data_IF_765816063258
#
_entry.id   IF_765816063258
#
_cell.length_a   1.000
_cell.length_b   1.000
_cell.length_c   1.000
_cell.angle_alpha   90.00
_cell.angle_beta   90.00
_cell.angle_gamma   90.00
#
_symmetry.space_group_name_H-M   'P 1'
#
loop_
_entity.id
_entity.type
_entity.pdbx_description
1 polymer ?
#
# COMPACT_ATOMS: atom_id res chain seq x y z
N UNK A 1 88.49 13.77 39.62
CA UNK A 1 87.77 13.15 39.71
C UNK A 1 86.49 13.13 39.66
N UNK A 2 85.57 13.75 38.34
CA UNK A 2 84.06 14.07 38.33
C UNK A 2 82.69 12.73 37.92
N UNK A 3 81.97 12.30 38.65
CA UNK A 3 81.23 11.52 38.34
C UNK A 3 80.38 11.98 38.03
N UNK A 4 79.96 11.95 36.52
CA UNK A 4 78.48 11.95 35.88
C UNK A 4 77.59 10.99 35.85
N UNK A 5 76.55 11.46 36.88
CA UNK A 5 75.41 10.79 36.74
C UNK A 5 74.47 10.93 35.53
N UNK A 6 74.30 10.08 34.87
CA UNK A 6 73.33 9.78 33.69
C UNK A 6 72.08 9.58 33.96
N UNK A 7 70.86 10.34 34.64
CA UNK A 7 69.61 10.54 34.69
C UNK A 7 68.94 9.84 33.31
N UNK A 8 68.72 8.84 33.19
CA UNK A 8 67.58 8.42 32.09
C UNK A 8 66.09 8.46 32.52
N UNK A 9 65.62 9.36 32.19
CA UNK A 9 64.18 9.35 32.22
C UNK A 9 63.80 8.55 31.07
N UNK A 10 63.16 7.43 31.76
CA UNK A 10 61.92 6.36 31.12
C UNK A 10 60.28 7.40 31.05
N UNK A 11 60.62 7.68 29.26
CA UNK A 11 59.42 8.25 29.39
C UNK A 11 58.31 6.68 28.69
N UNK A 12 57.34 6.75 30.05
CA UNK A 12 56.71 5.71 29.43
C UNK A 12 55.42 6.04 28.79
N UNK A 13 54.96 5.90 27.35
CA UNK A 13 54.59 5.60 26.36
C UNK A 13 53.08 5.12 26.67
N UNK A 14 51.85 6.07 27.41
CA UNK A 14 50.87 5.05 27.72
C UNK A 14 49.62 4.43 26.24
N UNK A 15 49.67 3.56 26.12
CA UNK A 15 49.03 2.60 25.45
C UNK A 15 47.69 2.38 25.01
N UNK A 16 47.26 3.08 26.15
CA UNK A 16 45.64 2.94 26.72
C UNK A 16 44.74 3.93 26.41
N UNK A 17 44.82 5.02 25.45
CA UNK A 17 44.08 5.84 24.42
C UNK A 17 43.65 5.38 23.40
N UNK A 18 44.21 4.52 22.61
CA UNK A 18 43.93 3.81 21.05
C UNK A 18 43.01 2.73 21.50
N UNK A 19 43.16 1.72 22.72
CA UNK A 19 42.25 0.32 22.87
C UNK A 19 41.28 1.08 23.03
N UNK A 20 40.73 1.75 23.83
CA UNK A 20 39.23 2.54 24.05
C UNK A 20 38.86 3.43 22.61
N UNK A 21 39.58 3.65 21.94
CA UNK A 21 39.00 4.22 21.07
C UNK A 21 38.41 2.90 19.85
N UNK A 22 39.27 1.94 19.56
CA UNK A 22 38.89 0.61 19.29
C UNK A 22 38.09 -0.14 19.32
N UNK A 23 37.72 -0.15 21.24
CA UNK A 23 36.35 -0.71 21.89
C UNK A 23 35.18 0.05 21.43
N UNK A 24 35.18 1.28 21.02
CA UNK A 24 33.85 2.09 21.08
C UNK A 24 33.70 1.73 19.40
N UNK A 25 34.63 1.85 18.85
CA UNK A 25 34.43 1.70 17.37
C UNK A 25 33.63 0.55 17.07
N UNK A 26 34.22 -0.67 17.84
CA UNK A 26 33.72 -1.84 17.80
C UNK A 26 31.54 -2.08 17.81
N UNK A 27 31.72 -1.74 19.63
CA UNK A 27 30.60 -1.78 20.26
C UNK A 27 29.53 -0.54 19.24
N UNK A 28 30.00 0.36 18.34
CA UNK A 28 29.38 1.14 17.81
C UNK A 28 28.70 -0.05 16.61
N UNK A 29 29.96 -0.69 15.84
CA UNK A 29 29.75 -1.67 14.26
C UNK A 29 28.45 -2.46 15.01
N UNK A 30 28.56 -3.12 15.86
CA UNK A 30 27.74 -3.85 16.46
C UNK A 30 26.45 -3.69 16.69
N UNK A 31 26.18 -2.22 17.27
CA UNK A 31 24.86 -1.43 17.75
C UNK A 31 24.15 -1.14 15.87
N UNK A 32 25.02 -0.79 15.15
CA UNK A 32 24.50 -0.89 13.94
C UNK A 32 24.15 -1.96 13.10
N UNK A 33 24.52 -3.02 13.71
CA UNK A 33 24.36 -4.45 12.90
C UNK A 33 23.28 -4.71 13.66
N UNK A 34 22.76 -5.12 14.49
CA UNK A 34 21.38 -4.71 15.71
C UNK A 34 20.12 -3.95 14.90
N UNK A 35 20.59 -2.79 14.63
CA UNK A 35 19.90 -1.76 14.17
C UNK A 35 19.33 -2.54 12.62
N UNK A 36 20.35 -2.73 12.14
CA UNK A 36 20.10 -3.04 10.83
C UNK A 36 19.60 -4.38 10.66
N UNK A 37 19.48 -5.78 11.96
CA UNK A 37 18.92 -6.56 11.90
C UNK A 37 17.52 -6.29 12.45
N UNK A 38 17.15 -5.69 13.10
CA UNK A 38 15.80 -5.05 13.09
C UNK A 38 15.00 -4.37 12.52
N UNK A 39 15.44 -3.59 11.51
CA UNK A 39 14.98 -2.79 10.28
C UNK A 39 14.44 -3.90 9.61
N UNK A 40 15.64 -4.94 8.92
CA UNK A 40 15.27 -5.96 8.11
C UNK A 40 13.99 -7.27 8.93
N UNK A 41 13.94 -7.78 10.04
CA UNK A 41 13.22 -8.28 10.54
C UNK A 41 11.87 -7.72 11.08
N UNK A 42 11.67 -6.24 11.09
CA UNK A 42 10.61 -5.71 11.01
C UNK A 42 9.93 -5.36 9.27
N UNK A 43 11.01 -5.28 8.64
CA UNK A 43 10.41 -5.10 7.14
C UNK A 43 9.66 -6.78 6.18
N UNK A 44 10.44 -7.73 6.79
CA UNK A 44 9.94 -9.01 6.83
C UNK A 44 8.89 -9.44 7.50
N UNK A 45 8.65 -8.96 8.45
CA UNK A 45 7.13 -9.22 9.15
C UNK A 45 6.25 -8.56 8.46
N UNK A 46 6.23 -6.94 8.02
CA UNK A 46 5.51 -5.74 7.51
C UNK A 46 4.86 -6.65 5.97
N UNK A 47 6.05 -7.66 5.37
CA UNK A 47 5.85 -8.24 4.11
C UNK A 47 5.15 -9.30 3.97
N UNK A 48 5.71 -10.18 4.95
CA UNK A 48 4.69 -11.66 5.49
C UNK A 48 3.47 -11.28 5.95
N UNK A 49 3.14 -10.28 6.69
CA UNK A 49 1.70 -9.48 7.12
C UNK A 49 0.80 -9.01 6.09
N UNK A 50 1.57 -8.35 5.26
CA UNK A 50 0.62 -8.00 3.76
C UNK A 50 0.72 -8.75 2.81
N UNK A 51 1.77 -9.59 2.28
CA UNK A 51 1.59 -10.97 1.28
C UNK A 51 0.20 -11.35 1.37
N UNK A 52 -0.54 -11.94 3.00
CA UNK A 52 -1.93 -12.71 3.40
C UNK A 52 -2.72 -11.91 3.75
N UNK A 53 -3.11 -10.38 3.34
CA UNK A 53 -3.78 -9.21 3.07
C UNK A 53 -4.68 -8.63 2.04
N UNK A 54 -5.36 -8.73 1.59
CA UNK A 54 -6.44 -8.32 0.55
C UNK A 54 -6.10 -6.63 0.55
N UNK A 55 -4.83 -6.17 -0.80
CA UNK A 55 -5.06 -4.73 -1.22
C UNK A 55 -5.72 -4.18 -1.67
N UNK A 56 -6.38 -3.05 -0.74
CA UNK A 56 -6.90 -1.56 -1.31
C UNK A 56 -6.15 -0.44 -2.06
N UNK A 57 -6.10 -0.26 -3.69
CA UNK A 57 -5.50 0.35 -4.28
C UNK A 57 -6.91 1.11 -4.68
N UNK A 58 -7.44 2.68 -4.80
CA UNK A 58 -7.98 3.46 -4.54
C UNK A 58 -7.76 5.04 -5.59
N UNK A 59 -7.73 4.86 -6.46
CA UNK A 59 -7.60 5.65 -7.50
C UNK A 59 -6.13 6.04 -7.52
N UNK A 60 -5.10 4.55 -7.56
CA UNK A 60 -3.31 4.65 -8.28
C UNK A 60 -3.00 5.22 -6.35
N UNK A 61 -3.72 4.92 -5.30
CA UNK A 61 -3.29 5.00 -4.10
C UNK A 61 -3.50 4.14 -3.20
N UNK A 62 -2.59 2.80 -3.03
CA UNK A 62 -2.51 1.59 -1.99
C UNK A 62 -3.25 2.17 -0.46
N UNK A 63 -4.50 2.15 0.00
CA UNK A 63 -4.72 2.50 0.81
C UNK A 63 -5.18 1.52 2.05
N UNK A 64 -4.37 0.35 1.75
CA UNK A 64 -4.94 -0.87 2.76
C UNK A 64 -4.65 -0.36 3.89
N UNK A 65 -3.46 0.17 4.43
CA UNK A 65 -2.76 0.73 5.60
C UNK A 65 -3.45 1.54 6.64
N UNK A 66 -4.65 2.07 5.76
CA UNK A 66 -5.35 3.41 6.47
C UNK A 66 -6.51 3.10 6.51
N UNK A 67 -7.31 1.79 6.35
CA UNK A 67 -8.30 1.30 6.60
C UNK A 67 -8.94 0.93 7.98
N UNK A 68 -9.81 1.45 8.43
CA UNK A 68 -10.58 0.67 9.61
C UNK A 68 -10.64 -0.37 10.09
N UNK A 69 -10.97 -1.12 9.43
CA UNK A 69 -11.58 -2.54 9.15
C UNK A 69 -10.71 -3.13 7.92
N UNK A 70 -10.05 -4.29 8.61
CA UNK A 70 -9.77 -5.36 7.08
C UNK A 70 -10.53 -5.72 5.76
N UNK A 71 -10.15 -5.90 4.47
CA UNK A 71 -11.44 -5.90 3.42
C UNK A 71 -10.99 -7.43 3.76
N UNK A 72 -12.17 -7.98 3.80
CA UNK A 72 -12.32 -9.70 4.11
C UNK A 72 -13.03 -9.98 2.62
N UNK A 73 -12.58 -11.31 2.85
CA UNK A 73 -13.41 -12.58 1.49
C UNK A 73 -14.42 -13.52 2.33
N UNK A 74 -15.08 -13.25 2.11
CA UNK A 74 -16.25 -14.31 2.44
C UNK A 74 -17.30 -15.08 1.42
N UNK A 75 -17.38 -16.01 1.10
CA UNK A 75 -17.63 -17.12 -0.07
C UNK A 75 -17.76 -16.47 -1.20
N UNK A 76 -16.12 -16.24 -1.63
CA UNK A 76 -15.60 -15.98 -2.33
C UNK A 76 -15.97 -14.01 -3.58
N UNK A 77 -16.58 -13.68 -2.45
CA UNK A 77 -16.89 -12.20 -2.80
C UNK A 77 -15.92 -11.64 -1.38
N UNK A 78 -15.41 -10.58 -2.14
CA UNK A 78 -14.70 -9.69 -1.16
C UNK A 78 -15.39 -8.21 -0.51
N UNK A 79 -15.20 -7.85 0.20
CA UNK A 79 -16.28 -7.10 0.93
C UNK A 79 -15.30 -5.41 2.12
N UNK A 80 -15.82 -4.44 1.80
CA UNK A 80 -15.55 -3.37 2.42
C UNK A 80 -16.06 -3.11 3.28
N UNK A 81 -15.51 -2.65 4.50
CA UNK A 81 -16.40 -2.02 5.82
C UNK A 81 -17.43 -0.87 5.49
N UNK A 82 -18.68 -1.06 6.00
CA UNK A 82 -19.22 0.55 5.52
C UNK A 82 -18.46 1.55 6.31
N UNK A 83 -17.91 1.64 7.33
CA UNK A 83 -17.09 2.60 8.23
C UNK A 83 -15.72 3.16 7.03
N UNK A 84 -15.05 2.31 6.37
CA UNK A 84 -14.22 2.84 5.36
C UNK A 84 -14.82 3.20 4.00
N UNK A 85 -16.31 2.74 3.31
CA UNK A 85 -17.08 3.23 2.60
C UNK A 85 -16.85 4.55 3.00
N UNK A 86 -17.85 4.71 3.95
CA UNK A 86 -18.54 6.23 4.69
C UNK A 86 -16.85 7.28 4.75
N UNK A 87 -15.66 6.88 4.80
CA UNK A 87 -14.18 7.76 5.00
C UNK A 87 -13.77 7.77 3.31
N UNK A 88 -14.02 7.29 2.36
CA UNK A 88 -13.32 7.40 0.76
C UNK A 88 -14.25 7.38 -0.14
N UNK A 89 -15.94 7.28 -0.09
CA UNK A 89 -16.36 7.25 -1.00
C UNK A 89 -17.80 8.45 -0.35
N UNK A 90 -18.26 7.93 0.22
CA UNK A 90 -19.70 8.07 0.73
C UNK A 90 -20.01 8.46 2.28
N UNK A 91 -20.34 9.73 2.80
CA UNK A 91 -20.00 10.12 3.80
C UNK A 91 -21.68 9.89 4.74
N UNK A 92 -22.67 10.09 3.66
CA UNK A 92 -23.78 9.58 3.94
C UNK A 92 -24.39 8.43 3.96
N UNK A 93 -23.56 7.56 3.21
CA UNK A 93 -24.41 5.86 3.58
C UNK A 93 -24.28 5.68 4.54
N UNK A 94 -25.92 5.27 5.33
CA UNK A 94 -26.46 4.77 6.45
C UNK A 94 -27.35 3.27 6.46
N UNK A 95 -27.86 2.79 7.44
CA UNK A 95 -28.53 1.60 7.58
C UNK A 95 -29.68 2.67 8.21
N UNK A 96 -30.59 1.90 7.17
CA UNK A 96 -31.83 1.82 7.35
C UNK A 96 -33.05 1.08 8.25
N UNK A 97 -32.82 0.77 9.52
CA UNK A 97 -33.07 -0.45 10.21
C UNK A 97 -34.95 -1.05 10.27
N UNK A 98 -35.40 -0.09 9.77
CA UNK A 98 -36.94 -0.60 9.03
C UNK A 98 -36.84 -1.53 8.22
N UNK A 99 -35.99 -1.43 7.00
CA UNK A 99 -36.13 -2.08 5.78
C UNK A 99 -34.96 -3.25 5.86
N UNK A 100 -33.85 -3.26 6.88
CA UNK A 100 -33.03 -4.26 6.72
C UNK A 100 -31.88 -3.66 5.93
N UNK A 101 -31.90 -2.78 5.57
CA UNK A 101 -31.06 -2.34 4.00
C UNK A 101 -30.14 -1.56 4.50
N UNK A 102 -29.07 -0.95 3.61
CA UNK A 102 -28.29 -0.06 3.90
C UNK A 102 -28.20 0.75 2.71
N UNK A 103 -28.40 2.27 2.91
CA UNK A 103 -29.00 2.95 1.86
C UNK A 103 -27.64 4.22 1.84
N UNK A 104 -27.97 4.80 0.72
CA UNK A 104 -27.19 5.82 -0.12
C UNK A 104 -27.99 6.55 -0.77
N UNK A 105 -27.01 8.11 -0.72
CA UNK A 105 -27.47 9.10 -2.12
C UNK A 105 -26.64 9.51 -2.05
N UNK A 106 -25.41 8.48 -2.62
CA UNK A 106 -24.24 9.49 -3.66
C UNK A 106 -24.62 9.33 -5.03
N UNK A 107 -23.76 11.06 -5.09
CA UNK A 107 -23.86 11.73 -6.64
C UNK A 107 -25.72 11.93 -7.23
N UNK A 108 -26.57 12.23 -6.28
CA UNK A 108 -27.97 12.55 -6.85
C UNK A 108 -28.19 10.72 -7.32
N UNK A 109 -27.58 9.88 -6.58
CA UNK A 109 -28.33 8.53 -7.05
C UNK A 109 -28.82 7.97 -5.54
N UNK A 110 -29.75 7.41 -5.58
CA UNK A 110 -30.56 6.61 -4.29
C UNK A 110 -30.44 5.09 -4.51
N UNK A 111 -29.48 4.25 -3.58
CA UNK A 111 -28.97 3.19 -3.80
C UNK A 111 -29.28 2.56 -2.46
N UNK A 112 -29.66 1.09 -2.46
CA UNK A 112 -30.10 0.22 -1.52
C UNK A 112 -29.62 -1.12 -1.30
N UNK A 113 -29.01 -1.67 -0.32
CA UNK A 113 -28.70 -3.26 -0.58
C UNK A 113 -28.77 -3.93 0.84
N UNK A 114 -30.02 -4.74 0.89
CA UNK A 114 -30.27 -5.94 1.47
C UNK A 114 -28.94 -6.47 2.50
N UNK A 115 -29.33 -6.72 3.62
CA UNK A 115 -28.51 -7.55 4.55
C UNK A 115 -29.05 -9.22 4.17
N UNK A 116 -29.97 -9.68 3.48
CA UNK A 116 -30.11 -10.77 3.29
C UNK A 116 -30.66 -11.17 2.44
N UNK A 117 -31.27 -10.53 1.12
CA UNK A 117 -31.55 -10.62 0.14
C UNK A 117 -30.29 -9.53 -1.03
N UNK A 118 -29.74 -10.69 -2.35
CA UNK A 118 -29.32 -10.62 -3.48
C UNK A 118 -30.15 -9.22 -3.64
N UNK A 119 -30.35 -7.95 -3.39
CA UNK A 119 -31.07 -7.08 -4.56
C UNK A 119 -30.40 -5.66 -3.67
N UNK A 120 -29.68 -4.97 -5.31
CA UNK A 120 -29.53 -3.55 -5.49
C UNK A 120 -31.20 -2.89 -5.56
N UNK A 121 -31.15 -2.09 -4.72
CA UNK A 121 -32.09 -1.23 -5.86
C UNK A 121 -31.53 0.51 -5.84
N UNK A 122 -31.40 0.66 -7.05
CA UNK A 122 -31.06 1.92 -7.79
C UNK A 122 -31.56 3.30 -8.08
N UNK A 123 -31.76 3.65 -7.92
CA UNK A 123 -32.93 4.87 -8.08
C UNK A 123 -34.66 4.16 -8.61
N UNK A 124 -34.87 3.65 -7.55
CA UNK A 124 -35.81 3.41 -7.61
C UNK A 124 -36.32 1.22 -8.57
N UNK A 125 -35.32 1.32 -9.60
CA UNK A 125 -35.15 -0.20 -10.08
C UNK A 125 -34.17 -0.85 -9.32
N UNK A 126 -34.54 -2.21 -9.24
CA UNK A 126 -34.31 -3.10 -8.59
C UNK A 126 -33.83 -4.17 -9.81
N UNK A 127 -32.36 -4.76 -9.26
CA UNK A 127 -31.70 -5.78 -10.09
C UNK A 127 -31.21 -6.77 -8.72
N UNK A 128 -31.03 -8.04 -9.24
CA UNK A 128 -30.58 -9.51 -8.42
C UNK A 128 -29.42 -9.04 -8.70
N UNK A 129 -28.42 -8.95 -7.50
CA UNK A 129 -26.85 -9.32 -7.04
C UNK A 129 -26.35 -10.33 -6.94
N UNK A 130 -25.05 -10.42 -6.85
CA UNK A 130 -23.88 -11.76 -6.28
C UNK A 130 -24.24 -12.17 -5.21
N UNK A 131 -24.12 -10.76 -4.41
CA UNK A 131 -23.62 -11.05 -2.50
C UNK A 131 -24.31 -9.56 -1.98
N UNK A 132 -25.37 -9.84 -1.11
CA UNK A 132 -25.44 -9.04 0.05
C UNK A 132 -24.83 -8.42 1.02
N UNK A 133 -25.40 -7.64 1.32
CA UNK A 133 -24.34 -6.99 2.74
C UNK A 133 -23.96 -8.22 4.07
N UNK A 134 -23.65 -7.98 4.72
CA UNK A 134 -23.28 -8.87 5.97
C UNK A 134 -22.88 -8.17 7.25
N UNK A 135 -23.19 -8.51 8.14
CA UNK A 135 -22.80 -8.73 9.54
C UNK A 135 -21.33 -9.20 10.19
N UNK A 136 -20.41 -9.06 10.44
CA UNK A 136 -19.17 -9.53 10.96
C UNK A 136 -18.60 -9.15 11.96
N UNK A 137 -18.50 -9.62 13.57
CA UNK A 137 -18.38 -8.93 14.70
C UNK A 137 -18.44 -7.67 14.64
N UNK A 138 -19.97 -7.10 14.80
CA UNK A 138 -20.54 -6.15 14.84
C UNK A 138 -19.92 -4.84 13.52
N UNK A 139 -19.08 -4.82 12.88
CA UNK A 139 -18.58 -4.35 11.89
C UNK A 139 -19.52 -5.29 10.43
N UNK A 140 -20.45 -3.81 9.59
CA UNK A 140 -20.89 -4.21 8.28
C UNK A 140 -20.51 -3.73 7.43
N UNK A 141 -20.68 -4.73 6.22
CA UNK A 141 -19.63 -4.92 5.08
C UNK A 141 -20.52 -5.06 3.80
N UNK A 142 -20.05 -4.54 2.69
CA UNK A 142 -20.56 -4.31 1.30
C UNK A 142 -19.89 -5.21 0.76
N UNK A 143 -20.57 -5.48 -0.50
CA UNK A 143 -19.37 -6.76 -1.41
C UNK A 143 -19.18 -5.25 -2.13
N UNK A 144 -17.90 -5.57 -2.75
CA UNK A 144 -17.14 -4.14 -3.33
C UNK A 144 -17.47 -4.83 -4.98
N UNK A 145 -17.99 -5.82 -5.30
CA UNK A 145 -18.47 -5.90 -6.92
C UNK A 145 -19.41 -5.12 -6.91
N UNK A 146 -20.21 -5.02 -6.07
CA UNK A 146 -21.50 -4.44 -5.81
C UNK A 146 -22.13 -3.14 -6.39
N UNK A 147 -20.77 -2.54 -5.59
CA UNK A 147 -20.34 -0.54 -5.13
C UNK A 147 -19.88 -0.13 -6.56
N UNK A 148 -19.82 -1.42 -7.16
CA UNK A 148 -19.13 -0.60 -8.77
C UNK A 148 -20.29 0.25 -9.58
N UNK A 149 -21.48 -0.21 -9.88
CA UNK A 149 -22.69 0.99 -10.05
C UNK A 149 -23.22 1.79 -9.06
N UNK A 150 -22.85 1.73 -7.63
CA UNK A 150 -23.36 2.41 -6.67
C UNK A 150 -22.64 4.12 -6.56
N UNK A 151 -21.22 3.85 -6.76
CA UNK A 151 -19.96 4.38 -6.53
C UNK A 151 -19.76 5.21 -8.52
N UNK A 152 -19.86 4.64 -9.00
CA UNK A 152 -19.86 5.07 -10.52
C UNK A 152 -18.10 4.32 -10.49
N UNK A 153 -17.48 3.36 -10.08
CA UNK A 153 -16.41 2.88 -10.20
C UNK A 153 -16.08 1.52 -10.95
N UNK A 154 -14.77 1.50 -11.68
CA UNK A 154 -14.41 0.33 -12.49
C UNK A 154 -13.53 -0.58 -11.29
N UNK A 155 -13.49 -1.83 -11.26
CA UNK A 155 -13.64 -2.72 -10.15
C UNK A 155 -12.48 -4.11 -11.07
N UNK A 156 -11.23 -3.88 -10.66
CA UNK A 156 -9.93 -5.02 -10.81
C UNK A 156 -9.92 -5.75 -9.89
N UNK A 157 -10.14 -6.96 -9.70
CA UNK A 157 -9.14 -7.43 -8.80
C UNK A 157 -8.04 -8.45 -9.51
N UNK A 158 -6.49 -8.62 -8.96
CA UNK A 158 -5.69 -9.45 -9.34
C UNK A 158 -4.56 -9.39 -8.10
N UNK A 159 -4.67 -10.91 -8.07
CA UNK A 159 -4.12 -11.60 -7.02
C UNK A 159 -5.16 -11.35 -5.72
N UNK A 160 -3.99 -10.44 -4.68
CA UNK A 160 -4.56 -10.34 -3.89
C UNK A 160 -4.61 -8.32 -3.67
N UNK A 161 -4.72 -7.96 -4.71
CA UNK A 161 -5.09 -6.29 -4.86
C UNK A 161 -6.01 -5.99 -5.71
N UNK A 162 -7.50 -5.14 -4.77
CA UNK A 162 -8.52 -4.90 -5.39
C UNK A 162 -8.55 -3.27 -5.45
N UNK A 163 -8.46 -3.23 -7.22
CA UNK A 163 -8.85 -1.86 -7.68
C UNK A 163 -9.79 -1.14 -7.82
N UNK A 164 -10.43 -0.13 -7.27
CA UNK A 164 -11.36 0.66 -7.51
C UNK A 164 -10.98 2.07 -8.14
N UNK A 165 -11.13 2.01 -9.47
CA UNK A 165 -11.21 3.40 -9.52
C UNK A 165 -12.27 4.19 -10.40
N UNK A 166 -12.52 5.26 -10.02
CA UNK A 166 -13.38 6.08 -10.43
C UNK A 166 -13.45 6.34 -11.83
N UNK A 167 -14.79 6.32 -12.44
CA UNK A 167 -14.87 6.24 -13.76
C UNK A 167 -15.15 7.94 -14.26
N UNK A 168 -15.10 8.65 -13.23
CA UNK A 168 -14.62 10.03 -13.31
C UNK A 168 -13.96 10.65 -13.76
N UNK A 169 -12.22 9.58 -13.65
CA UNK A 169 -11.46 10.35 -13.44
C UNK A 169 -10.48 9.67 -14.91
N UNK A 170 -9.75 10.52 -15.84
CA UNK A 170 -9.17 10.08 -16.47
C UNK A 170 -7.86 9.79 -15.95
N UNK A 171 -7.10 8.63 -16.53
CA UNK A 171 -5.95 7.79 -16.45
C UNK A 171 -5.35 8.28 -17.75
N UNK A 172 -3.92 8.04 -17.45
CA UNK A 172 -2.95 8.53 -18.09
C UNK A 172 -2.21 7.46 -18.57
N UNK A 173 -2.32 6.27 -19.50
CA UNK A 173 -1.58 5.40 -19.78
C UNK A 173 -0.47 5.54 -20.66
N UNK A 174 0.52 4.48 -20.26
CA UNK A 174 2.05 4.48 -20.80
C UNK A 174 2.41 3.23 -21.38
N UNK A 175 3.32 2.81 -21.97
CA UNK A 175 4.09 1.64 -22.16
C UNK A 175 5.43 1.88 -21.99
N UNK A 176 6.07 0.80 -20.90
CA UNK A 176 6.96 0.49 -21.07
C UNK A 176 8.15 -0.13 -22.43
N UNK A 177 9.24 1.02 -22.21
CA UNK A 177 9.81 0.66 -23.90
C UNK A 177 11.03 -0.36 -23.61
N UNK A 178 10.93 -0.95 -22.25
CA UNK A 178 11.83 -2.19 -22.24
C UNK A 178 11.42 -2.78 -20.89
N UNK A 179 12.20 -4.01 -20.56
CA UNK A 179 11.69 -4.63 -19.02
C UNK A 179 12.71 -3.63 -17.96
N UNK A 180 11.82 -3.25 -16.90
CA UNK A 180 11.89 -2.62 -16.23
C UNK A 180 11.18 -3.44 -14.27
N UNK A 181 12.60 -2.98 -13.61
CA UNK A 181 11.77 -3.12 -12.34
C UNK A 181 11.42 -1.67 -11.81
N UNK A 182 10.04 -1.90 -11.17
CA UNK A 182 9.21 -0.74 -10.14
C UNK A 182 9.81 -0.56 -9.08
N UNK A 183 10.44 0.37 -8.78
CA UNK A 183 10.81 0.90 -7.51
C UNK A 183 10.25 1.33 -6.39
N UNK A 184 9.79 1.32 -5.48
CA UNK A 184 9.17 1.75 -4.32
C UNK A 184 9.68 3.06 -4.25
N UNK A 185 10.30 3.70 -4.38
CA UNK A 185 11.27 4.86 -4.36
C UNK A 185 11.78 5.62 -5.67
N UNK A 186 11.73 6.73 -5.59
CA UNK A 186 12.20 7.05 -7.09
C UNK A 186 13.86 7.31 -7.15
N UNK A 187 14.60 5.79 -6.89
CA UNK A 187 15.63 5.70 -6.63
C UNK A 187 16.52 4.56 -6.96
N UNK A 188 17.36 4.27 -7.59
CA UNK A 188 17.74 3.36 -7.97
C UNK A 188 18.43 1.52 -7.35
N UNK A 189 18.35 2.30 -6.14
CA UNK A 189 19.02 1.12 -4.88
C UNK A 189 17.98 0.83 -3.75
N UNK A 190 16.74 1.53 -4.61
CA UNK A 190 15.49 1.27 -3.76
C UNK A 190 15.01 -0.41 -4.18
N UNK A 191 14.11 -0.39 -3.22
CA UNK A 191 13.92 -1.88 -3.35
C UNK A 191 12.71 -2.19 -4.26
N UNK A 192 12.63 -2.95 -5.29
CA UNK A 192 11.73 -3.74 -6.50
C UNK A 192 10.28 -3.93 -5.62
N UNK A 193 9.01 -3.39 -5.97
CA UNK A 193 7.87 -3.47 -5.64
C UNK A 193 7.43 -4.56 -6.58
N UNK A 194 7.58 -4.54 -8.21
CA UNK A 194 7.35 -5.17 -9.43
C UNK A 194 8.25 -5.02 -10.27
N UNK A 195 8.00 -5.96 -11.17
CA UNK A 195 8.58 -6.21 -12.75
C UNK A 195 7.74 -5.90 -13.79
N UNK A 196 8.26 -5.38 -14.68
CA UNK A 196 6.98 -5.01 -15.69
C UNK A 196 7.72 -5.29 -17.41
N UNK A 197 7.53 -5.73 -18.76
CA UNK A 197 8.03 -5.90 -19.33
C UNK A 197 7.49 -4.84 -20.38
N UNK A 198 8.71 -4.97 -21.31
CA UNK A 198 8.53 -4.20 -22.56
C UNK A 198 7.30 -4.75 -23.30
N UNK A 199 6.12 -3.04 -23.39
CA UNK A 199 5.06 -3.07 -24.05
C UNK A 199 4.25 -3.22 -22.89
N UNK A 200 4.46 -3.37 -21.88
CA UNK A 200 3.30 -3.54 -20.66
C UNK A 200 2.73 -2.50 -20.70
N UNK A 201 1.63 -2.12 -20.37
CA UNK A 201 0.88 -1.00 -20.22
C UNK A 201 0.79 -1.03 -18.59
N UNK A 202 0.90 0.84 -18.48
CA UNK A 202 0.80 0.60 -16.57
C UNK A 202 -0.03 2.15 -16.90
N UNK A 203 -0.46 3.32 -15.51
CA UNK A 203 -1.38 3.91 -15.78
C UNK A 203 -0.11 5.02 -14.70
N UNK A 204 0.19 5.85 -15.66
CA UNK A 204 1.14 7.24 -15.45
C UNK A 204 0.51 8.16 -14.14
N UNK A 205 1.11 8.19 -13.10
CA UNK A 205 0.07 8.60 -11.97
C UNK A 205 0.50 9.98 -12.00
N UNK A 206 2.46 10.14 -11.80
CA UNK A 206 2.81 11.41 -11.65
C UNK A 206 4.52 11.89 -12.36
N UNK A 207 4.92 12.44 -12.58
CA UNK A 207 6.34 12.59 -12.84
C UNK A 207 6.95 13.60 -12.30
N UNK A 208 8.18 13.83 -11.56
CA UNK A 208 8.85 14.25 -10.97
C UNK A 208 10.42 13.57 -10.93
N UNK A 209 11.34 14.92 -11.14
CA UNK A 209 13.02 14.61 -11.42
C UNK A 209 13.30 13.53 -12.13
N UNK A 210 12.50 13.17 -13.57
CA UNK A 210 12.94 12.09 -13.91
C UNK A 210 12.87 10.68 -13.55
N UNK A 211 11.65 10.68 -13.15
CA UNK A 211 11.03 9.64 -12.55
C UNK A 211 9.47 9.81 -12.49
N UNK A 212 9.15 8.56 -13.21
CA UNK A 212 7.08 8.35 -13.41
C UNK A 212 7.00 6.95 -12.09
N UNK A 213 6.12 8.00 -11.52
CA UNK A 213 5.18 7.18 -10.53
C UNK A 213 3.86 6.23 -11.33
N UNK A 214 4.14 4.96 -11.20
CA UNK A 214 3.16 4.43 -12.01
C UNK A 214 2.25 3.41 -11.00
N UNK A 215 1.37 2.96 -11.57
CA UNK A 215 0.58 1.53 -11.22
C UNK A 215 0.68 0.65 -12.86
N UNK A 216 1.36 -0.33 -11.69
CA UNK A 216 1.50 -1.80 -12.92
C UNK A 216 -0.21 -2.28 -13.02
N UNK A 217 -0.32 -3.57 -13.76
CA UNK A 217 -1.61 -4.30 -14.36
C UNK A 217 -1.85 -5.57 -12.73
N UNK A 218 -0.87 -5.69 -12.03
CA UNK A 218 -1.33 -6.41 -11.28
C UNK A 218 -1.12 -5.20 -10.05
N UNK A 219 -1.63 -4.10 -10.06
CA UNK A 219 -1.93 -3.06 -8.92
C UNK A 219 -0.84 -2.71 -8.09
N UNK A 220 0.51 -3.05 -8.22
CA UNK A 220 1.47 -2.72 -7.45
C UNK A 220 2.03 -1.11 -7.75
N UNK A 221 2.37 -0.02 -7.14
CA UNK A 221 2.48 1.02 -7.30
C UNK A 221 3.90 0.94 -6.40
N UNK A 222 4.60 2.47 -7.86
CA UNK A 222 6.20 2.01 -7.66
C UNK A 222 6.29 3.66 -8.76
N UNK A 223 8.02 3.43 -8.92
CA UNK A 223 8.35 4.41 -9.61
C UNK A 223 9.50 3.74 -10.79
N UNK A 224 9.68 4.00 -12.25
CA UNK A 224 10.48 4.06 -13.21
C UNK A 224 10.73 5.01 -13.18
N UNK A 225 12.38 4.84 -14.18
CA UNK A 225 12.75 6.20 -14.99
C UNK A 225 11.55 6.77 -16.63
N UNK A 226 11.39 7.60 -16.08
CA UNK A 226 10.15 8.54 -17.27
C UNK A 226 11.02 7.96 -18.78
N UNK A 227 12.11 8.43 -18.67
CA UNK A 227 12.40 8.19 -19.76
C UNK A 227 12.99 6.86 -20.58
N UNK A 228 11.89 5.94 -19.80
CA UNK A 228 11.41 4.12 -20.23
C UNK A 228 10.29 4.24 -20.01
N UNK A 229 9.43 5.15 -20.63
CA UNK A 229 8.05 5.10 -20.38
C UNK A 229 7.61 5.75 -21.99
N UNK A 230 6.63 5.60 -22.77
CA UNK A 230 6.23 6.24 -23.92
C UNK A 230 4.40 6.18 -23.47
N UNK A 231 4.21 7.51 -24.54
CA UNK A 231 2.94 7.63 -23.79
C UNK A 231 1.99 6.46 -24.85
N UNK A 232 0.44 6.54 -23.99
CA UNK A 232 -0.39 5.89 -24.89
C UNK A 232 -0.95 5.88 -26.00
#
# INVERSE_FOLDING_TARGET
>A
MKHKNDLKIKIDKEPRKKENILKRIVIIAILLLIVIFVLNKAENYLKEKTANEINLVLNNKNVTANLKHEIIEENGNIYMSMDDIKNYFDKYINIEDEINEIVTTYDKQIASIGFETNKLTLNGATKKIYAHAIKKDDVIYMPIVEMKDVYNLETTIVENNVILDSLTRKQVKAYAKSNLSVKWKADFFSKTVDKIERGDVVVAIEEKDGWTRIRTENGNVGFVKSTKLTNY
#
